data_IF_718196901025
#
_entry.id   IF_718196901025
#
_cell.length_a   1.000
_cell.length_b   1.000
_cell.length_c   1.000
_cell.angle_alpha   90.00
_cell.angle_beta   90.00
_cell.angle_gamma   90.00
#
_symmetry.space_group_name_H-M   'P 1'
#
loop_
_entity.id
_entity.type
_entity.pdbx_description
1 polymer ?
#
# COMPACT_ATOMS: atom_id res chain seq x y z
N UNK A 1 -15.50 -3.92 1.84
CA UNK A 1 -14.29 -2.99 2.40
C UNK A 1 -14.34 -3.92 3.67
N UNK A 2 -12.84 -4.33 4.00
CA UNK A 2 -12.32 -4.91 5.25
C UNK A 2 -12.21 -3.90 6.09
N UNK A 3 -12.68 -4.47 7.66
CA UNK A 3 -12.16 -4.25 8.77
C UNK A 3 -11.19 -3.28 9.01
N UNK A 4 -9.68 -3.77 8.35
CA UNK A 4 -8.60 -2.78 8.28
C UNK A 4 -8.34 -1.42 7.49
N UNK A 5 -9.65 -1.44 6.58
CA UNK A 5 -9.64 -0.03 5.88
C UNK A 5 -10.04 0.94 6.35
N UNK A 6 -10.96 1.07 7.44
CA UNK A 6 -11.13 1.91 8.16
C UNK A 6 -9.93 2.69 9.12
N UNK A 7 -9.17 2.05 9.51
CA UNK A 7 -8.04 2.42 10.42
C UNK A 7 -6.76 2.84 9.30
N UNK A 8 -6.90 2.44 8.08
CA UNK A 8 -5.69 3.48 6.92
C UNK A 8 -6.11 5.08 6.32
N UNK A 9 -7.17 4.94 6.71
CA UNK A 9 -7.65 6.67 6.72
C UNK A 9 -7.68 7.24 7.26
N UNK A 10 -7.30 7.86 8.76
CA UNK A 10 -6.94 8.63 9.75
C UNK A 10 -6.08 8.81 9.89
N UNK A 11 -5.02 8.68 8.70
CA UNK A 11 -3.33 9.67 9.04
C UNK A 11 -4.00 10.66 8.23
N UNK A 12 -3.54 11.67 8.98
CA UNK A 12 -3.37 13.17 8.90
C UNK A 12 -3.94 14.41 9.13
N UNK A 13 -3.91 14.31 10.89
CA UNK A 13 -3.86 15.62 11.64
C UNK A 13 -2.93 15.39 12.85
N UNK A 14 -1.72 16.32 11.99
CA UNK A 14 -0.77 16.70 13.02
C UNK A 14 -1.84 18.33 13.82
N UNK A 15 -1.53 18.32 15.01
CA UNK A 15 -1.55 19.06 15.96
C UNK A 15 -1.00 20.12 16.12
N UNK A 16 -0.70 20.82 15.40
CA UNK A 16 0.45 22.51 15.73
C UNK A 16 -0.54 23.60 16.60
N UNK A 17 -0.90 23.25 17.89
CA UNK A 17 -1.46 24.20 19.21
C UNK A 17 -0.58 25.29 19.14
N UNK A 18 -1.38 26.92 18.59
CA UNK A 18 -0.72 28.17 19.00
C UNK A 18 -2.27 28.85 19.04
N UNK A 19 -2.37 29.56 19.94
CA UNK A 19 -3.53 30.47 20.88
C UNK A 19 -4.09 31.47 20.34
N UNK A 20 -5.59 31.71 20.60
CA UNK A 20 -6.35 32.66 20.72
C UNK A 20 -6.19 33.89 19.41
N UNK A 21 -7.67 34.10 19.02
CA UNK A 21 -8.82 35.73 19.75
C UNK A 21 -10.00 35.18 19.47
N UNK A 22 -10.58 35.80 20.79
CA UNK A 22 -12.00 36.35 20.33
C UNK A 22 -13.24 36.24 19.73
N UNK A 23 -14.35 35.83 20.46
CA UNK A 23 -15.73 36.28 20.06
C UNK A 23 -16.19 37.39 19.46
N UNK A 24 -16.80 37.55 18.67
CA UNK A 24 -18.32 37.92 17.89
C UNK A 24 -19.34 37.74 17.41
N UNK A 25 -20.69 37.59 17.64
CA UNK A 25 -21.56 37.39 17.79
C UNK A 25 -22.44 37.93 16.94
N UNK A 26 -23.46 37.38 16.14
CA UNK A 26 -24.69 38.50 15.90
C UNK A 26 -24.99 38.28 14.20
N UNK A 27 -25.72 37.39 13.52
CA UNK A 27 -26.54 38.44 12.86
C UNK A 27 -26.36 38.81 11.45
N UNK A 28 -26.89 38.38 10.09
CA UNK A 28 -27.92 37.97 9.13
C UNK A 28 -27.67 37.37 8.03
N UNK A 29 -28.84 36.69 8.05
CA UNK A 29 -29.12 35.55 7.08
C UNK A 29 -29.21 36.58 5.82
N UNK A 30 -28.37 35.71 4.39
CA UNK A 30 -29.28 35.84 2.89
C UNK A 30 -28.38 34.27 2.06
N UNK A 31 -29.71 33.59 2.16
CA UNK A 31 -29.56 32.28 1.65
C UNK A 31 -29.44 32.54 -0.45
N UNK A 32 -29.36 30.85 -0.29
CA UNK A 32 -28.58 30.65 -1.89
C UNK A 32 -27.44 30.05 -2.30
N UNK A 33 -27.12 28.76 -2.31
CA UNK A 33 -26.60 27.75 -3.11
C UNK A 33 -25.63 28.06 -4.22
N UNK A 34 -24.62 27.41 -3.39
CA UNK A 34 -23.30 26.84 -4.02
C UNK A 34 -23.59 25.38 -3.13
N UNK A 35 -23.80 24.16 -4.15
CA UNK A 35 -22.87 23.02 -3.84
C UNK A 35 -21.34 22.97 -4.03
N UNK A 36 -21.23 23.28 -2.66
CA UNK A 36 -19.54 22.62 -2.29
C UNK A 36 -19.76 21.44 -2.73
N UNK A 37 -18.42 21.07 -3.93
CA UNK A 37 -17.98 19.79 -4.49
C UNK A 37 -17.15 19.73 -3.71
N UNK A 38 -16.82 19.12 -2.97
CA UNK A 38 -15.94 18.70 -2.11
C UNK A 38 -15.39 17.86 -2.98
N UNK A 39 -13.80 18.27 -3.69
CA UNK A 39 -13.69 17.17 -4.76
C UNK A 39 -12.37 16.38 -3.74
N UNK A 40 -13.74 15.61 -3.21
CA UNK A 40 -12.59 13.85 -2.12
C UNK A 40 -11.54 14.15 -2.93
N UNK A 41 -10.72 14.12 -2.00
CA UNK A 41 -8.90 13.84 -2.25
C UNK A 41 -9.04 12.70 -3.25
N UNK A 42 -8.88 12.03 -3.93
CA UNK A 42 -8.46 10.84 -4.68
C UNK A 42 -7.39 10.54 -4.23
N UNK A 43 -7.69 9.59 -2.97
CA UNK A 43 -7.14 8.29 -2.82
C UNK A 43 -7.29 7.15 -4.19
N UNK A 44 -6.12 7.16 -4.81
CA UNK A 44 -5.88 6.52 -6.03
C UNK A 44 -5.95 4.94 -5.32
N UNK A 45 -6.76 4.19 -4.46
CA UNK A 45 -6.67 2.67 -4.09
C UNK A 45 -6.76 2.26 -5.31
N UNK A 46 -5.19 2.26 -5.92
CA UNK A 46 -5.39 0.79 -6.82
C UNK A 46 -5.66 -0.56 -6.15
N UNK A 47 -7.22 -0.89 -6.27
CA UNK A 47 -7.21 -2.05 -6.37
C UNK A 47 -7.26 -2.72 -8.18
N UNK A 48 -5.98 -3.06 -7.83
CA UNK A 48 -6.12 -4.24 -9.25
C UNK A 48 -6.30 -5.35 -8.47
N UNK A 49 -7.20 -5.85 -8.47
CA UNK A 49 -7.52 -7.10 -7.92
C UNK A 49 -7.41 -7.91 -9.27
N UNK A 50 -7.28 -9.47 -9.03
CA UNK A 50 -7.15 -10.91 -9.95
C UNK A 50 -7.32 -10.64 -11.29
N UNK A 51 -6.22 -10.68 -12.23
CA UNK A 51 -6.16 -11.34 -13.86
C UNK A 51 -5.54 -10.61 -14.93
N UNK A 52 -3.84 -10.46 -14.56
CA UNK A 52 -3.68 -10.01 -16.17
C UNK A 52 -3.20 -11.42 -16.22
N UNK A 53 -3.76 -12.11 -17.81
CA UNK A 53 -3.33 -13.04 -17.96
C UNK A 53 -2.10 -13.05 -18.95
N UNK A 54 -1.05 -13.91 -18.43
CA UNK A 54 0.54 -14.80 -19.04
C UNK A 54 0.47 -14.01 -19.99
N UNK A 55 1.14 -13.49 -20.51
CA UNK A 55 2.05 -13.81 -21.82
C UNK A 55 2.78 -15.01 -21.68
N UNK A 56 2.41 -15.97 -22.49
CA UNK A 56 3.03 -17.26 -22.71
C UNK A 56 4.18 -16.74 -23.30
N UNK A 57 5.19 -17.67 -23.32
CA UNK A 57 6.43 -16.42 -24.06
C UNK A 57 6.92 -17.17 -25.21
N UNK A 58 5.67 -18.17 -26.03
CA UNK A 58 5.92 -18.79 -27.53
C UNK A 58 5.10 -17.88 -28.36
N UNK A 59 4.64 -16.97 -28.20
CA UNK A 59 4.02 -16.26 -29.34
C UNK A 59 4.81 -14.71 -30.01
N UNK A 60 6.31 -14.39 -29.43
CA UNK A 60 6.55 -13.35 -29.76
C UNK A 60 7.85 -13.86 -30.16
N UNK A 61 8.29 -14.88 -31.15
CA UNK A 61 8.90 -14.54 -32.49
C UNK A 61 8.33 -14.37 -33.42
N UNK A 62 8.17 -12.79 -33.61
CA UNK A 62 7.69 -12.07 -34.91
C UNK A 62 9.02 -11.28 -34.96
N UNK A 63 9.49 -11.75 -36.61
CA UNK A 63 10.89 -11.13 -36.93
C UNK A 63 10.62 -9.09 -36.85
N UNK A 64 11.44 -8.62 -36.35
CA UNK A 64 11.09 -6.90 -36.61
C UNK A 64 12.61 -6.91 -37.16
N UNK A 65 12.75 -5.85 -38.29
CA UNK A 65 13.67 -5.21 -38.56
C UNK A 65 14.17 -4.21 -37.48
N UNK A 66 15.71 -4.58 -37.54
CA UNK A 66 16.11 -3.32 -36.24
C UNK A 66 15.21 -1.63 -36.73
N UNK A 67 14.53 -1.34 -35.09
CA UNK A 67 14.19 -0.19 -35.04
C UNK A 67 14.68 1.07 -35.15
N UNK A 68 14.77 1.96 -35.41
CA UNK A 68 15.35 3.24 -35.25
C UNK A 68 14.98 3.63 -34.18
N UNK A 69 16.31 4.89 -33.46
CA UNK A 69 15.81 5.39 -31.91
C UNK A 69 14.34 6.36 -32.04
N UNK A 70 14.60 7.12 -32.99
CA UNK A 70 13.30 8.00 -33.50
C UNK A 70 11.66 7.43 -33.45
N UNK A 71 12.03 6.14 -34.60
CA UNK A 71 10.70 5.27 -34.51
C UNK A 71 10.47 4.54 -33.17
N UNK A 72 11.50 4.06 -32.22
CA UNK A 72 11.42 2.96 -30.92
C UNK A 72 10.53 4.49 -30.23
N UNK A 73 11.10 5.52 -30.46
CA UNK A 73 10.82 6.83 -29.12
C UNK A 73 9.43 7.26 -29.67
N UNK A 74 8.81 7.27 -31.05
CA UNK A 74 7.72 7.29 -31.41
C UNK A 74 6.74 6.65 -30.88
N UNK A 75 7.29 5.00 -31.18
CA UNK A 75 6.22 3.92 -29.97
C UNK A 75 5.86 4.11 -29.07
N UNK A 76 6.83 4.11 -28.11
CA UNK A 76 6.98 4.29 -26.67
C UNK A 76 5.86 5.67 -26.19
N UNK A 77 6.16 6.87 -26.37
CA UNK A 77 5.44 8.16 -26.44
C UNK A 77 3.81 7.43 -26.54
N UNK A 78 3.60 7.16 -28.16
CA UNK A 78 2.18 6.72 -28.81
C UNK A 78 1.41 5.80 -27.31
N UNK A 79 2.36 4.65 -27.02
CA UNK A 79 2.20 3.52 -26.06
C UNK A 79 1.57 4.20 -24.57
N UNK A 80 2.50 5.05 -24.09
CA UNK A 80 1.63 5.10 -22.89
C UNK A 80 1.04 6.74 -23.02
N UNK A 81 0.76 7.15 -23.71
CA UNK A 81 -0.63 7.88 -24.45
C UNK A 81 -1.70 7.04 -24.30
N UNK A 82 -1.53 6.07 -24.78
CA UNK A 82 -2.92 4.98 -25.16
C UNK A 82 -2.97 4.65 -23.46
N UNK A 83 -1.85 4.20 -22.96
CA UNK A 83 -2.47 3.76 -21.41
C UNK A 83 -3.67 5.06 -20.46
N UNK A 84 -2.42 6.12 -21.00
CA UNK A 84 -3.32 7.31 -19.77
C UNK A 84 -4.55 7.48 -20.47
N UNK A 85 -4.92 7.45 -21.75
CA UNK A 85 -6.45 7.63 -22.36
C UNK A 85 -7.33 6.36 -21.50
N UNK A 86 -7.46 5.73 -21.56
CA UNK A 86 -7.75 4.08 -20.89
C UNK A 86 -7.79 4.32 -19.50
N UNK A 87 -7.74 4.65 -18.74
CA UNK A 87 -7.27 4.79 -16.91
C UNK A 87 -8.64 4.75 -16.75
N UNK A 88 -9.65 5.46 -17.71
CA UNK A 88 -10.80 5.49 -16.33
C UNK A 88 -11.42 4.23 -16.14
N UNK A 89 -11.32 2.39 -16.67
CA UNK A 89 -11.18 1.37 -17.03
C UNK A 89 -10.35 0.64 -17.00
N UNK A 90 -10.66 -0.30 -15.78
CA UNK A 90 -9.50 -1.53 -15.92
C UNK A 90 -9.15 -2.26 -16.76
N UNK A 91 -10.49 -3.44 -17.65
CA UNK A 91 -9.99 -4.02 -18.40
C UNK A 91 -9.30 -3.70 -19.72
N UNK A 92 -9.98 -1.87 -19.99
CA UNK A 92 -9.70 -0.74 -20.74
C UNK A 92 -7.82 -0.74 -20.75
N UNK A 93 -7.27 -0.38 -19.70
CA UNK A 93 -6.00 -0.76 -19.09
C UNK A 93 -5.44 -2.29 -19.54
N UNK A 94 -5.71 -2.84 -18.91
CA UNK A 94 -5.06 -4.08 -19.19
C UNK A 94 -5.17 -4.52 -20.56
N UNK A 95 -6.04 -4.59 -21.83
CA UNK A 95 -5.72 -4.57 -22.72
C UNK A 95 -4.76 -3.83 -23.50
N UNK A 96 -5.04 -2.55 -23.31
CA UNK A 96 -3.99 -1.31 -23.69
C UNK A 96 -2.57 -1.80 -23.47
N UNK A 97 -2.47 -2.04 -21.81
CA UNK A 97 -1.09 -2.23 -21.37
C UNK A 97 -0.51 -3.61 -22.71
N UNK A 98 -1.05 -4.68 -23.09
CA UNK A 98 -1.19 -5.72 -23.66
C UNK A 98 -0.73 -5.37 -24.73
N UNK A 99 -1.05 -4.28 -25.78
CA UNK A 99 -0.99 -4.14 -26.97
C UNK A 99 0.57 -3.06 -26.89
N UNK A 100 0.44 -2.35 -25.97
CA UNK A 100 1.77 -1.63 -25.76
C UNK A 100 3.33 -2.51 -25.56
N UNK A 101 2.96 -3.54 -24.70
CA UNK A 101 3.99 -4.16 -24.58
C UNK A 101 4.42 -5.33 -25.84
N UNK A 102 3.48 -5.24 -26.77
CA UNK A 102 3.28 -5.86 -28.05
C UNK A 102 4.48 -5.22 -29.01
N UNK A 103 3.59 -3.86 -28.99
CA UNK A 103 4.08 -3.11 -29.75
C UNK A 103 5.71 -2.45 -29.46
N UNK A 104 6.01 -2.11 -28.77
CA UNK A 104 7.32 -1.76 -27.50
C UNK A 104 8.31 -3.20 -28.02
N UNK A 105 7.91 -3.97 -27.65
CA UNK A 105 8.58 -5.71 -27.88
C UNK A 105 9.55 -5.77 -26.42
N UNK A 106 9.86 -6.63 -26.19
CA UNK A 106 10.80 -7.62 -25.06
C UNK A 106 12.38 -7.16 -25.52
N UNK A 107 12.49 -6.80 -26.72
CA UNK A 107 13.75 -5.99 -26.89
C UNK A 107 14.32 -4.91 -26.02
N UNK A 108 13.29 -4.01 -26.07
CA UNK A 108 13.01 -2.78 -25.72
C UNK A 108 13.16 -2.22 -24.53
N UNK A 109 12.44 -3.30 -23.77
CA UNK A 109 11.59 -2.84 -22.49
C UNK A 109 12.93 -1.99 -21.70
N UNK A 110 13.82 -1.88 -21.61
CA UNK A 110 15.04 -1.02 -20.94
C UNK A 110 15.00 0.09 -21.41
N UNK A 111 14.45 0.49 -22.41
CA UNK A 111 14.21 2.21 -22.98
C UNK A 111 12.59 2.93 -22.37
N UNK A 112 12.05 1.87 -21.88
CA UNK A 112 10.39 2.35 -21.30
C UNK A 112 10.82 2.95 -20.09
N UNK A 113 11.61 3.24 -18.85
CA UNK A 113 12.20 3.84 -17.82
C UNK A 113 12.63 4.95 -17.77
N UNK A 114 13.06 5.08 -19.14
CA UNK A 114 13.63 6.46 -19.64
C UNK A 114 12.56 7.56 -19.60
N UNK A 115 11.76 7.41 -19.95
CA UNK A 115 10.49 8.25 -19.99
C UNK A 115 9.70 8.50 -18.32
N UNK A 116 10.19 8.21 -17.25
CA UNK A 116 10.19 8.43 -15.85
C UNK A 116 10.57 9.46 -15.51
N UNK A 117 11.44 10.39 -16.57
CA UNK A 117 12.19 11.65 -16.49
C UNK A 117 11.69 12.71 -17.25
N UNK A 118 10.11 12.32 -17.83
CA UNK A 118 9.47 13.83 -18.25
C UNK A 118 9.87 13.85 -19.94
N UNK A 119 9.69 12.82 -20.39
CA UNK A 119 9.90 13.00 -21.72
C UNK A 119 8.70 12.83 -22.77
N UNK A 120 7.52 12.97 -22.04
CA UNK A 120 6.24 12.37 -22.60
C UNK A 120 5.35 13.84 -22.16
N UNK A 121 5.35 14.96 -23.60
CA UNK A 121 4.56 16.20 -23.22
C UNK A 121 3.45 16.08 -23.29
N UNK A 122 2.56 16.71 -22.54
CA UNK A 122 1.14 16.96 -22.75
C UNK A 122 0.46 17.07 -23.63
N UNK A 123 -0.03 16.67 -24.57
CA UNK A 123 -1.00 16.95 -25.45
C UNK A 123 -2.04 17.91 -25.38
N UNK A 124 -2.08 18.30 -26.34
CA UNK A 124 -3.32 19.60 -26.33
C UNK A 124 -4.48 19.38 -26.38
N UNK A 125 -4.66 18.02 -26.93
CA UNK A 125 -6.17 17.37 -26.72
C UNK A 125 -6.35 17.11 -25.22
N UNK A 126 -5.64 17.06 -24.67
CA UNK A 126 -5.83 17.34 -23.08
C UNK A 126 -6.04 18.49 -22.29
N UNK A 127 -5.98 19.65 -23.10
CA UNK A 127 -6.02 20.92 -22.58
C UNK A 127 -7.18 20.87 -21.27
N UNK A 128 -7.13 21.51 -19.94
CA UNK A 128 -8.05 21.45 -18.79
C UNK A 128 -8.24 20.43 -17.80
N UNK A 129 -7.11 19.49 -18.45
CA UNK A 129 -6.69 17.81 -17.98
C UNK A 129 -5.78 17.51 -17.27
N UNK A 130 -5.38 17.09 -15.86
CA UNK A 130 -4.13 17.27 -15.89
C UNK A 130 -3.22 18.44 -15.18
N UNK A 131 -4.35 19.32 -14.81
CA UNK A 131 -3.78 20.89 -14.44
C UNK A 131 -2.86 20.93 -13.33
N UNK A 132 -3.54 20.06 -12.67
CA UNK A 132 -2.62 20.49 -11.00
C UNK A 132 -1.15 20.64 -11.45
N UNK A 133 -0.40 20.92 -10.31
CA UNK A 133 1.57 20.86 -10.49
C UNK A 133 1.75 19.78 -10.28
N UNK A 134 2.61 18.93 -11.32
CA UNK A 134 3.15 17.81 -11.50
C UNK A 134 2.00 16.71 -11.51
N UNK A 135 0.99 16.95 -11.94
CA UNK A 135 -0.16 16.02 -12.22
C UNK A 135 0.07 15.05 -13.47
N UNK A 136 0.52 15.81 -14.35
CA UNK A 136 0.72 15.18 -15.54
C UNK A 136 2.38 14.35 -15.06
N UNK A 137 3.54 14.63 -14.93
CA UNK A 137 4.75 13.80 -14.32
C UNK A 137 3.98 12.41 -13.32
N UNK A 138 2.97 12.85 -12.85
CA UNK A 138 2.61 11.89 -11.91
C UNK A 138 1.57 10.94 -13.01
N UNK A 139 1.12 11.26 -13.80
CA UNK A 139 0.09 10.13 -14.41
C UNK A 139 1.30 9.44 -15.53
N UNK A 140 2.22 9.63 -16.02
CA UNK A 140 3.31 9.54 -17.20
C UNK A 140 3.95 8.36 -16.26
N UNK A 141 4.46 8.69 -14.98
CA UNK A 141 4.91 7.82 -14.46
C UNK A 141 4.44 6.63 -13.77
N UNK A 142 2.79 6.80 -13.87
CA UNK A 142 1.96 5.48 -13.31
C UNK A 142 1.78 4.29 -14.85
N UNK A 143 1.91 5.16 -16.00
CA UNK A 143 1.59 4.97 -17.50
C UNK A 143 2.94 4.12 -17.55
N UNK A 144 4.03 4.30 -17.27
CA UNK A 144 5.38 3.91 -17.73
C UNK A 144 5.61 2.77 -16.49
N UNK A 145 5.59 2.64 -15.16
CA UNK A 145 5.04 1.61 -14.76
C UNK A 145 4.36 0.84 -14.81
N UNK A 146 3.11 1.01 -14.98
CA UNK A 146 2.13 -0.19 -15.60
C UNK A 146 2.47 -1.08 -16.49
N UNK A 147 3.00 -0.67 -17.89
CA UNK A 147 3.68 -0.82 -18.78
C UNK A 147 4.91 -1.99 -18.64
N UNK A 148 6.10 -1.32 -17.49
CA UNK A 148 6.66 -1.82 -17.45
C UNK A 148 6.32 -3.31 -16.59
N UNK A 149 5.15 -3.10 -15.56
CA UNK A 149 4.97 -4.17 -15.16
C UNK A 149 3.71 -5.21 -16.14
N UNK A 150 3.16 -4.84 -17.38
CA UNK A 150 2.65 -5.74 -18.66
C UNK A 150 3.67 -6.21 -19.24
N UNK A 151 4.93 -6.61 -19.18
CA UNK A 151 6.08 -6.99 -19.46
C UNK A 151 6.39 -8.57 -18.73
N UNK A 152 5.28 -8.58 -17.59
CA UNK A 152 6.08 -9.68 -16.82
C UNK A 152 7.31 -10.10 -16.23
N UNK A 153 7.74 -11.19 -16.74
CA UNK A 153 9.07 -11.50 -16.49
C UNK A 153 10.17 -10.45 -16.79
N UNK A 154 9.85 -10.25 -18.09
CA UNK A 154 11.17 -9.17 -18.99
C UNK A 154 10.88 -7.76 -18.18
N UNK A 155 10.33 -8.02 -17.21
CA UNK A 155 9.63 -6.13 -16.98
C UNK A 155 10.44 -6.07 -15.33
N UNK A 156 10.91 -7.07 -15.12
CA UNK A 156 11.63 -7.51 -13.38
C UNK A 156 12.63 -6.77 -13.29
N UNK A 157 13.67 -6.61 -14.22
CA UNK A 157 14.83 -6.04 -13.76
C UNK A 157 15.09 -4.56 -14.22
N UNK A 158 14.01 -4.04 -14.87
CA UNK A 158 13.52 -2.80 -15.13
C UNK A 158 12.97 -1.99 -13.97
N UNK A 159 12.00 -2.85 -13.25
CA UNK A 159 11.30 -2.66 -11.95
C UNK A 159 12.33 -2.40 -10.75
N UNK A 160 13.27 -3.38 -11.05
CA UNK A 160 14.05 -3.79 -9.72
C UNK A 160 15.40 -2.21 -9.97
N UNK A 161 15.77 -2.09 -11.03
CA UNK A 161 16.54 -0.58 -11.48
C UNK A 161 15.94 0.50 -10.60
N UNK A 162 14.47 0.60 -10.89
CA UNK A 162 13.91 1.96 -10.04
C UNK A 162 13.66 1.68 -9.13
N UNK A 163 13.43 0.65 -8.00
CA UNK A 163 13.73 0.29 -6.90
C UNK A 163 14.63 0.80 -5.88
N UNK A 164 15.39 1.27 -6.42
CA UNK A 164 17.23 1.09 -5.44
C UNK A 164 16.71 2.33 -4.45
N UNK A 165 16.61 3.49 -5.20
CA UNK A 165 16.44 4.74 -4.66
C UNK A 165 15.17 5.45 -3.61
N UNK A 166 15.23 5.49 -2.85
CA UNK A 166 14.17 5.53 -2.02
C UNK A 166 13.06 6.91 -2.56
N UNK A 167 11.87 6.89 -2.82
CA UNK A 167 11.49 7.63 -3.88
C UNK A 167 9.85 6.92 -4.20
N UNK A 168 8.83 7.98 -4.20
CA UNK A 168 7.47 7.81 -3.91
C UNK A 168 7.17 6.23 -5.15
N UNK A 169 7.69 6.79 -6.56
CA UNK A 169 8.29 6.07 -7.79
C UNK A 169 8.29 4.47 -7.35
N UNK A 170 10.29 4.48 -7.10
CA UNK A 170 10.64 3.07 -5.97
C UNK A 170 9.45 2.70 -5.49
N UNK A 171 8.67 3.26 -4.37
CA UNK A 171 7.73 2.42 -3.72
C UNK A 171 6.62 1.80 -4.38
N UNK A 172 5.95 2.35 -5.52
CA UNK A 172 5.25 1.97 -6.47
C UNK A 172 5.80 0.60 -7.27
N UNK A 173 7.48 0.83 -7.69
CA UNK A 173 7.86 -0.07 -8.24
C UNK A 173 7.96 -1.33 -7.42
N UNK A 174 8.20 -1.23 -6.34
CA UNK A 174 8.39 -2.63 -4.88
C UNK A 174 7.01 -2.66 -4.90
N UNK A 175 5.93 -2.37 -4.86
CA UNK A 175 4.58 -2.76 -5.18
C UNK A 175 4.39 -3.66 -6.39
N UNK A 176 4.86 -3.07 -7.27
CA UNK A 176 4.37 -4.03 -8.48
C UNK A 176 5.29 -4.75 -8.62
N UNK A 177 6.28 -5.45 -8.25
CA UNK A 177 7.28 -6.26 -8.26
C UNK A 177 6.50 -7.33 -7.10
N UNK A 178 6.12 -7.24 -6.05
CA UNK A 178 5.37 -7.81 -5.07
C UNK A 178 4.58 -8.57 -5.46
N UNK A 179 3.33 -7.80 -6.15
CA UNK A 179 2.44 -8.04 -7.31
C UNK A 179 2.33 -8.87 -7.87
N UNK A 180 3.63 -9.08 -8.88
CA UNK A 180 4.52 -10.33 -9.76
C UNK A 180 4.55 -11.73 -8.87
N UNK A 181 5.30 -11.55 -8.02
CA UNK A 181 5.84 -12.04 -7.00
C UNK A 181 4.74 -12.90 -6.64
N UNK A 182 3.64 -12.54 -6.03
CA UNK A 182 2.34 -12.86 -6.01
C UNK A 182 2.12 -14.39 -6.56
N UNK A 183 2.21 -13.59 -8.32
CA UNK A 183 1.90 -14.44 -9.33
C UNK A 183 2.68 -15.74 -9.87
N UNK A 184 3.44 -15.56 -8.47
CA UNK A 184 5.36 -16.87 -9.05
C UNK A 184 5.68 -16.49 -9.99
N UNK A 185 6.24 -15.11 -10.68
CA UNK A 185 6.90 -14.63 -11.30
C UNK A 185 8.29 -14.12 -10.91
N UNK A 186 9.44 -14.55 -11.28
CA UNK A 186 10.68 -14.36 -10.67
C UNK A 186 10.69 -14.62 -9.23
N UNK A 187 9.95 -15.26 -8.39
CA UNK A 187 9.48 -15.11 -6.77
C UNK A 187 10.77 -14.96 -6.19
N UNK A 188 11.34 -15.55 -6.33
CA UNK A 188 12.92 -15.72 -5.55
C UNK A 188 13.67 -14.48 -5.27
N UNK A 189 14.01 -14.19 -6.93
CA UNK A 189 14.73 -13.17 -7.20
C UNK A 189 14.05 -11.92 -7.21
N UNK A 190 12.59 -11.90 -6.87
CA UNK A 190 11.99 -10.41 -6.64
C UNK A 190 12.34 -10.11 -4.65
N UNK A 191 11.70 -11.36 -3.75
CA UNK A 191 12.02 -11.24 -2.86
C UNK A 191 13.58 -10.95 -1.98
N UNK A 192 14.89 -11.45 -2.86
CA UNK A 192 15.81 -11.19 -2.52
C UNK A 192 16.18 -9.98 -2.68
N UNK A 193 16.20 -9.41 -3.95
CA UNK A 193 16.23 -7.79 -4.64
C UNK A 193 15.49 -6.98 -3.34
N UNK A 194 14.34 -7.06 -2.68
CA UNK A 194 13.61 -6.01 -2.14
C UNK A 194 14.04 -6.38 -0.70
N UNK A 195 14.54 -7.44 -0.02
CA UNK A 195 15.20 -7.63 1.42
C UNK A 195 16.64 -6.75 1.37
N UNK A 196 17.20 -6.70 0.45
CA UNK A 196 18.49 -5.97 -0.02
C UNK A 196 17.60 -4.37 -0.12
N UNK A 197 17.46 -4.17 -0.86
CA UNK A 197 16.78 -2.80 -0.99
C UNK A 197 16.34 -1.96 0.06
N UNK A 198 15.21 -2.87 1.22
CA UNK A 198 15.03 -2.90 2.77
C UNK A 198 16.23 -1.93 3.28
N UNK A 199 17.61 -2.41 3.58
CA UNK A 199 18.67 -2.20 4.21
C UNK A 199 18.49 -0.61 4.60
N UNK A 200 18.99 0.36 3.75
CA UNK A 200 18.93 1.45 3.87
C UNK A 200 17.49 2.36 4.29
N UNK A 201 16.53 1.71 4.51
CA UNK A 201 14.99 2.27 4.20
C UNK A 201 15.26 2.06 6.28
N UNK A 202 14.24 3.69 6.49
CA UNK A 202 13.85 4.25 7.32
C UNK A 202 12.44 3.16 7.97
N UNK A 203 12.44 3.25 9.24
CA UNK A 203 11.51 2.26 9.68
C UNK A 203 10.05 2.52 9.72
N UNK A 204 9.39 3.35 9.06
CA UNK A 204 7.98 3.71 8.55
C UNK A 204 8.49 3.13 6.74
N UNK A 205 9.27 3.38 6.25
CA UNK A 205 9.03 2.89 4.64
C UNK A 205 9.68 1.39 4.60
N UNK A 206 10.20 0.90 5.97
CA UNK A 206 10.26 -0.39 5.86
C UNK A 206 8.82 -1.51 6.47
N UNK A 207 8.10 -0.34 7.15
CA UNK A 207 6.38 -1.03 7.39
C UNK A 207 5.89 -1.09 5.91
N UNK A 208 6.22 0.06 5.10
CA UNK A 208 5.37 -0.43 3.93
C UNK A 208 5.89 -1.35 2.75
N UNK A 209 6.99 -1.55 3.05
CA UNK A 209 7.34 -2.54 2.04
C UNK A 209 7.26 -3.92 2.82
N UNK A 210 6.90 -4.08 4.00
CA UNK A 210 6.78 -5.34 4.12
C UNK A 210 5.16 -5.74 4.89
N UNK A 211 4.32 -4.27 4.44
CA UNK A 211 3.21 -4.33 4.02
C UNK A 211 3.05 -5.17 2.18
N UNK A 212 3.60 -4.95 0.99
CA UNK A 212 3.90 -5.07 -0.08
C UNK A 212 3.92 -6.40 0.36
N UNK A 213 4.91 -6.68 0.72
CA UNK A 213 5.70 -8.20 1.02
C UNK A 213 4.63 -9.50 1.59
N UNK A 214 4.26 -8.76 2.64
CA UNK A 214 2.16 -9.69 2.64
C UNK A 214 1.60 -9.92 1.49
N UNK A 215 1.34 -9.41 -0.07
CA UNK A 215 0.73 -9.61 -0.40
C UNK A 215 1.74 -11.11 -1.31
N UNK A 216 2.53 -11.66 -1.31
CA UNK A 216 3.38 -13.12 -1.34
C UNK A 216 3.06 -14.53 -1.12
N UNK A 217 1.66 -14.56 -0.71
CA UNK A 217 1.06 -15.48 0.42
C UNK A 217 1.89 -16.70 0.58
N UNK A 218 2.25 -17.31 1.75
CA UNK A 218 3.06 -18.70 2.30
C UNK A 218 4.30 -18.46 1.77
N UNK A 219 4.84 -17.50 1.56
CA UNK A 219 6.61 -16.73 1.08
C UNK A 219 6.90 -17.59 2.93
N UNK A 220 8.22 -18.63 2.95
CA UNK A 220 8.34 -19.13 4.45
C UNK A 220 9.27 -17.96 4.53
N UNK A 221 10.42 -17.36 3.05
CA UNK A 221 11.06 -16.22 3.60
C UNK A 221 10.79 -14.71 4.28
N UNK A 222 9.38 -14.77 3.51
CA UNK A 222 8.67 -13.44 4.14
C UNK A 222 8.92 -13.59 5.57
N UNK A 223 7.90 -15.10 6.12
CA UNK A 223 7.44 -15.11 7.14
C UNK A 223 8.97 -14.76 8.03
N UNK A 224 9.68 -15.84 7.99
CA UNK A 224 10.99 -15.09 8.55
C UNK A 224 11.12 -14.01 8.89
N UNK A 225 11.05 -13.49 7.66
CA UNK A 225 11.45 -11.40 8.09
C UNK A 225 10.31 -10.85 8.98
N UNK A 226 8.93 -10.95 8.41
CA UNK A 226 8.24 -9.95 9.06
C UNK A 226 8.67 -11.00 10.69
N UNK A 227 8.68 -11.88 10.81
CA UNK A 227 9.04 -12.57 12.25
C UNK A 227 9.90 -11.58 12.93
N UNK A 228 11.29 -11.55 12.40
CA UNK A 228 12.29 -10.80 12.60
C UNK A 228 11.63 -9.30 13.22
N UNK A 229 11.00 -8.77 12.28
CA UNK A 229 11.03 -7.09 12.46
C UNK A 229 9.89 -7.24 13.55
N UNK A 230 9.05 -7.98 13.78
CA UNK A 230 7.54 -8.28 15.21
C UNK A 230 8.70 -8.49 16.25
N UNK A 231 9.58 -9.06 16.17
CA UNK A 231 10.32 -9.64 17.29
C UNK A 231 11.01 -7.97 17.60
N UNK A 232 11.50 -7.91 16.66
CA UNK A 232 12.44 -6.40 16.55
C UNK A 232 11.78 -5.28 17.38
N UNK A 233 10.56 -5.01 16.61
CA UNK A 233 9.56 -3.91 17.25
C UNK A 233 9.00 -3.76 18.30
N UNK A 234 8.59 -5.24 18.92
CA UNK A 234 8.48 -5.73 20.28
C UNK A 234 9.27 -5.33 21.42
N UNK A 235 10.60 -5.85 20.84
CA UNK A 235 11.58 -5.62 21.90
C UNK A 235 12.03 -3.94 21.89
N UNK A 236 11.95 -3.37 20.75
CA UNK A 236 12.24 -2.02 20.67
C UNK A 236 11.00 -1.10 21.51
N UNK A 237 10.45 -1.69 21.73
CA UNK A 237 8.50 -1.21 22.51
C UNK A 237 7.96 -0.14 21.40
N UNK A 238 8.33 -0.12 19.84
CA UNK A 238 7.17 0.23 19.01
C UNK A 238 5.90 -0.97 18.75
N UNK A 239 5.25 -0.65 19.70
CA UNK A 239 3.84 -1.62 19.59
C UNK A 239 3.24 -1.29 18.28
N UNK A 240 2.94 0.03 17.89
CA UNK A 240 2.61 0.08 16.61
C UNK A 240 3.17 -0.52 15.41
N UNK A 241 4.55 -0.80 14.89
CA UNK A 241 4.59 -1.25 14.10
C UNK A 241 4.93 -2.86 14.39
N UNK A 242 4.76 -3.00 15.64
CA UNK A 242 5.02 -4.38 16.00
C UNK A 242 3.09 -5.46 15.51
N UNK A 243 2.68 -4.08 15.79
CA UNK A 243 0.98 -4.77 15.47
C UNK A 243 0.84 -4.41 13.82
N UNK A 244 1.14 -3.65 12.95
CA UNK A 244 1.44 -4.03 11.77
C UNK A 244 2.18 -4.88 11.27
N UNK A 245 3.17 -5.17 11.81
CA UNK A 245 4.03 -6.37 11.45
C UNK A 245 3.10 -7.94 11.52
N UNK A 246 2.40 -7.81 12.65
CA UNK A 246 1.43 -8.79 12.91
C UNK A 246 0.16 -8.99 12.34
N UNK A 247 -0.38 -7.77 11.43
CA UNK A 247 -1.47 -7.80 10.76
C UNK A 247 -0.64 -8.06 9.56
N UNK A 248 0.45 -7.95 8.99
CA UNK A 248 1.26 -8.62 7.67
C UNK A 248 1.46 -10.15 7.82
N UNK A 249 1.94 -10.74 8.82
CA UNK A 249 2.43 -12.27 9.27
C UNK A 249 0.63 -12.40 9.11
N UNK A 250 -0.41 -12.12 9.52
CA UNK A 250 -1.65 -12.73 8.72
C UNK A 250 -2.18 -12.60 7.95
N UNK A 251 -1.72 -11.22 7.20
CA UNK A 251 -1.93 -11.51 5.95
C UNK A 251 -1.62 -12.59 4.94
N UNK A 252 -0.38 -12.71 5.03
CA UNK A 252 0.97 -13.44 4.34
C UNK A 252 0.32 -14.95 4.46
N UNK A 253 -0.05 -15.21 5.43
CA UNK A 253 -0.22 -16.97 5.50
C UNK A 253 -1.96 -17.08 5.64
N UNK A 254 -2.98 -16.48 5.86
CA UNK A 254 -4.40 -16.53 5.64
C UNK A 254 -4.44 -16.80 7.30
N UNK A 255 -3.87 -17.34 8.15
CA UNK A 255 -4.60 -17.58 9.38
C UNK A 255 -3.51 -16.54 10.62
N UNK A 256 -3.86 -17.06 11.78
CA UNK A 256 -3.05 -16.40 12.82
C UNK A 256 -2.75 -18.03 13.75
N UNK A 257 -1.89 -17.51 14.98
CA UNK A 257 -1.16 -18.40 15.41
C UNK A 257 -1.54 -17.66 17.13
N UNK A 258 -1.46 -18.70 17.75
CA UNK A 258 -1.69 -18.45 19.26
C UNK A 258 -1.17 -17.10 20.13
N UNK A 259 -0.25 -16.49 19.48
CA UNK A 259 0.71 -16.00 20.37
C UNK A 259 0.55 -14.45 19.64
N UNK A 260 0.02 -14.79 18.38
CA UNK A 260 -0.47 -13.62 18.00
C UNK A 260 -1.76 -13.03 18.37
N UNK A 261 -2.62 -13.91 18.87
CA UNK A 261 -3.86 -13.45 19.55
C UNK A 261 -3.59 -13.19 21.27
N UNK A 262 -2.30 -13.31 21.45
CA UNK A 262 -2.04 -13.25 22.81
C UNK A 262 -1.51 -11.41 22.42
N UNK A 263 -1.10 -11.54 22.26
CA UNK A 263 -0.22 -10.23 21.92
C UNK A 263 -1.59 -8.83 21.57
N UNK A 264 -2.73 -9.25 20.71
CA UNK A 264 -3.47 -8.42 20.17
C UNK A 264 -4.15 -8.09 21.75
N UNK A 265 -4.65 -9.05 22.41
CA UNK A 265 -5.37 -9.04 23.25
C UNK A 265 -4.65 -8.02 24.64
N UNK A 266 -3.30 -8.31 25.05
CA UNK A 266 -2.69 -8.03 26.13
C UNK A 266 -2.44 -6.50 25.45
N UNK A 267 -2.05 -6.11 23.96
CA UNK A 267 -2.31 -4.87 23.68
C UNK A 267 -3.45 -3.90 23.47
N UNK A 268 -4.40 -4.47 23.44
CA UNK A 268 -5.39 -4.06 23.47
C UNK A 268 -6.24 -4.06 25.34
N UNK A 269 -6.11 -4.59 26.48
CA UNK A 269 -6.37 -4.53 27.50
C UNK A 269 -5.51 -4.22 28.86
N UNK A 270 -4.03 -4.64 28.09
CA UNK A 270 -3.51 -4.46 29.32
C UNK A 270 -2.89 -2.88 29.61
N UNK A 271 -2.30 -2.60 30.96
CA UNK A 271 -1.62 -1.78 31.31
C UNK A 271 -0.71 -1.61 31.95
N UNK A 272 0.69 -1.41 32.05
CA UNK A 272 2.06 -2.10 32.54
C UNK A 272 2.84 -2.81 31.89
N UNK A 273 3.94 -3.50 32.69
CA UNK A 273 5.03 -4.61 32.13
C UNK A 273 5.06 -5.87 32.09
N UNK A 274 5.20 -6.27 30.99
CA UNK A 274 4.94 -8.08 31.03
C UNK A 274 6.70 -8.41 30.28
N UNK A 275 7.17 -9.53 31.14
CA UNK A 275 7.82 -10.42 30.36
C UNK A 275 7.20 -10.66 28.31
N UNK A 276 8.86 -10.88 27.68
CA UNK A 276 8.39 -10.79 26.37
C UNK A 276 7.97 -12.11 26.55
N UNK A 277 8.39 -13.32 27.44
CA UNK A 277 8.29 -14.91 26.91
C UNK A 277 6.43 -14.99 26.95
N UNK A 278 5.54 -14.24 28.10
CA UNK A 278 4.03 -14.21 27.85
C UNK A 278 3.56 -13.99 26.27
N UNK A 279 3.90 -13.40 25.76
CA UNK A 279 3.67 -12.78 24.25
C UNK A 279 4.49 -13.82 23.17
N UNK A 280 5.53 -14.03 23.69
CA UNK A 280 6.85 -14.90 22.18
C UNK A 280 7.55 -15.76 23.36
N UNK A 281 6.86 -17.32 23.01
CA UNK A 281 7.50 -18.39 23.73
C UNK A 281 9.12 -18.12 23.77
N UNK A 282 9.71 -18.04 24.42
CA UNK A 282 11.19 -18.25 24.25
C UNK A 282 11.93 -17.19 24.49
N UNK A 283 11.65 -15.88 24.26
CA UNK A 283 12.21 -15.05 23.96
C UNK A 283 12.11 -14.08 25.59
N UNK A 284 13.34 -13.12 25.16
CA UNK A 284 13.82 -12.80 26.78
C UNK A 284 13.92 -11.01 26.51
N UNK A 285 13.41 -10.27 27.83
CA UNK A 285 13.03 -8.53 27.77
C UNK A 285 11.79 -8.49 28.28
N UNK A 286 11.47 -7.50 28.72
CA UNK A 286 10.40 -6.68 29.12
C UNK A 286 9.77 -5.67 27.98
N UNK A 287 8.48 -6.14 28.04
CA UNK A 287 7.69 -5.33 27.08
C UNK A 287 6.75 -4.19 27.98
N UNK A 288 7.05 -3.24 27.49
CA UNK A 288 6.28 -1.78 28.45
C UNK A 288 4.52 -1.34 27.59
N UNK A 289 3.36 -1.64 27.70
CA UNK A 289 2.00 -1.22 27.64
C UNK A 289 1.47 -0.21 28.37
N UNK A 290 2.25 0.45 29.22
CA UNK A 290 1.97 1.60 29.57
C UNK A 290 1.79 3.29 28.54
N UNK A 291 1.01 3.55 28.46
CA UNK A 291 0.19 4.69 28.14
C UNK A 291 0.43 4.50 27.03
N UNK A 292 -0.33 3.22 25.87
CA UNK A 292 -0.32 2.57 24.87
C UNK A 292 -1.40 3.54 24.11
N UNK A 293 -1.66 4.32 22.93
CA UNK A 293 -2.23 5.17 22.39
C UNK A 293 -3.59 4.40 21.85
N UNK A 294 -4.60 4.94 22.46
CA UNK A 294 -5.74 4.43 22.69
C UNK A 294 -6.39 3.82 21.34
N UNK A 295 -6.21 4.91 20.10
CA UNK A 295 -6.04 4.63 18.79
C UNK A 295 -5.40 3.05 18.68
N UNK A 296 -4.13 2.51 18.99
CA UNK A 296 -3.79 1.36 18.37
C UNK A 296 -4.61 0.28 19.45
N UNK A 297 -5.07 0.41 20.99
CA UNK A 297 -5.61 -0.41 21.68
C UNK A 297 -6.92 -0.73 20.97
N UNK A 298 -7.63 0.10 20.52
CA UNK A 298 -8.66 -0.23 19.42
C UNK A 298 -8.59 -1.13 18.21
N UNK A 299 -7.84 -0.18 17.37
CA UNK A 299 -7.31 -1.49 16.43
C UNK A 299 -6.67 -2.90 17.25
N UNK A 300 -5.98 -2.70 17.67
CA UNK A 300 -5.72 -4.37 19.03
C UNK A 300 -6.83 -5.50 19.20
N UNK A 301 -7.91 -4.59 19.72
CA UNK A 301 -9.26 -5.21 20.18
C UNK A 301 -10.03 -5.56 19.00
N UNK A 302 -10.31 -4.98 17.65
CA UNK A 302 -10.82 -4.96 16.71
C UNK A 302 -10.09 -6.03 16.06
N UNK A 303 -8.97 -6.11 16.21
CA UNK A 303 -8.15 -7.21 14.94
C UNK A 303 -8.42 -8.75 15.98
N UNK A 304 -8.05 -8.65 17.41
CA UNK A 304 -8.48 -9.67 17.80
C UNK A 304 -10.05 -9.91 17.52
N UNK A 305 -11.37 -9.55 17.90
CA UNK A 305 -12.44 -9.85 17.68
C UNK A 305 -12.39 -10.55 16.32
N UNK A 306 -12.08 -9.67 15.33
CA UNK A 306 -12.34 -10.52 13.96
C UNK A 306 -11.09 -11.77 13.36
N UNK A 307 -10.71 -12.06 14.22
CA UNK A 307 -10.12 -13.23 14.59
C UNK A 307 -10.99 -14.29 15.29
N UNK A 308 -10.97 -13.83 16.90
CA UNK A 308 -11.75 -15.01 17.75
C UNK A 308 -12.65 -14.07 18.72
N UNK A 309 -14.46 -14.39 18.20
CA UNK A 309 -15.27 -13.48 18.62
C UNK A 309 -15.62 -14.02 19.73
N UNK A 310 -15.23 -14.83 20.79
CA UNK A 310 -15.97 -15.59 22.10
C UNK A 310 -14.82 -14.71 22.95
N UNK A 311 -14.24 -14.18 23.12
CA UNK A 311 -13.00 -13.52 23.95
C UNK A 311 -14.35 -12.35 24.87
N UNK A 312 -15.08 -12.34 25.67
CA UNK A 312 -15.38 -11.81 26.66
C UNK A 312 -14.84 -10.41 26.95
N UNK A 313 -13.85 -10.33 26.97
CA UNK A 313 -13.42 -9.11 27.60
C UNK A 313 -13.21 -8.11 26.95
N UNK A 314 -12.50 -8.54 25.83
CA UNK A 314 -12.70 -7.98 24.27
C UNK A 314 -13.79 -7.22 23.73
N UNK A 315 -14.95 -8.65 23.76
CA UNK A 315 -16.63 -7.83 23.34
C UNK A 315 -16.87 -7.09 24.15
N UNK A 316 -16.45 -6.90 25.66
CA UNK A 316 -16.92 -5.87 26.71
C UNK A 316 -16.39 -4.96 26.40
N UNK A 317 -14.79 -4.36 26.36
CA UNK A 317 -14.46 -3.49 25.73
C UNK A 317 -15.04 -2.42 24.56
N UNK A 318 -15.71 -3.39 23.62
CA UNK A 318 -15.76 -3.01 21.97
C UNK A 318 -17.05 -2.64 21.96
N UNK A 319 -17.75 -3.38 23.19
CA UNK A 319 -19.71 -2.90 23.51
C UNK A 319 -19.27 -1.49 24.23
N UNK A 320 -18.72 -1.06 25.26
CA UNK A 320 -18.42 -0.55 25.83
C UNK A 320 -18.23 1.04 25.14
N UNK A 321 -17.13 0.78 24.34
CA UNK A 321 -16.66 2.05 23.14
C UNK A 321 -17.59 2.39 22.23
N UNK A 322 -18.40 1.35 21.78
CA UNK A 322 -19.32 0.89 20.90
C UNK A 322 -20.83 2.30 21.24
N UNK A 323 -21.13 2.31 22.86
CA UNK A 323 -22.24 2.90 23.01
C UNK A 323 -21.31 4.10 23.65
N UNK A 324 -20.29 4.30 24.45
CA UNK A 324 -20.09 5.41 25.20
C UNK A 324 -19.06 5.78 24.48
N UNK A 325 -18.43 5.95 23.51
CA UNK A 325 -17.46 6.84 22.60
C UNK A 325 -17.73 7.58 22.23
N UNK A 326 -17.17 9.11 22.69
CA UNK A 326 -17.25 10.36 22.46
C UNK A 326 -17.20 10.59 20.79
N UNK A 327 -16.59 9.71 20.11
CA UNK A 327 -15.88 9.30 18.84
C UNK A 327 -17.28 9.11 18.07
N UNK A 328 -17.71 9.85 17.56
CA UNK A 328 -19.07 9.27 16.40
C UNK A 328 -18.98 8.70 15.06
N UNK A 329 -17.00 8.50 14.81
CA UNK A 329 -17.24 7.60 13.93
C UNK A 329 -17.00 5.85 14.35
N UNK A 330 -16.18 6.39 15.29
CA UNK A 330 -15.80 5.28 16.09
C UNK A 330 -17.01 4.19 16.35
N UNK A 331 -17.82 4.87 16.54
CA UNK A 331 -19.00 4.40 16.94
C UNK A 331 -20.69 3.82 16.13
N UNK A 332 -20.37 4.51 14.82
CA UNK A 332 -20.37 4.31 13.56
C UNK A 332 -19.56 2.93 13.03
N UNK A 333 -18.64 3.20 13.07
CA UNK A 333 -17.58 2.07 12.24
C UNK A 333 -18.19 0.46 13.60
N UNK A 334 -17.86 0.79 14.65
CA UNK A 334 -17.88 -0.59 15.59
C UNK A 334 -19.34 -1.44 15.66
N UNK A 335 -20.72 -0.56 14.98
CA UNK A 335 -21.67 -0.66 14.77
C UNK A 335 -22.17 -1.78 13.78
N UNK A 336 -20.83 -1.27 12.88
CA UNK A 336 -21.10 -2.49 11.55
C UNK A 336 -20.34 -3.47 11.62
N UNK A 337 -19.13 -3.94 12.57
CA UNK A 337 -18.13 -4.66 12.80
C UNK A 337 -18.72 -5.43 13.86
N UNK A 338 -19.26 -5.08 14.76
CA UNK A 338 -20.01 -5.66 16.27
C UNK A 338 -21.75 -5.88 15.94
#
# INVERSE_FOLDING_TARGET
MGIFDFFKNKEHKRVEDEEKIEYINEEDSYGENEEIKTIESIQYNFKIEESFDEIKSKEVEQNFEEMSPERLDYIITEEILKVIENYTDFDSVQNTVKEATRAIGVRNVEHVKDYLKGRVSKPQRWKMKYEELGQWGRTVENAVLTILYGFGEDGVDELLKISVMPSEVSFKAINLLCKLAARDIERQKIIDSIIYIMKPLREDEIIRVLTFLSQIKNSAKVDRLLELYYKKYLLDNNLEYAYDTVINRINLRGSYIEDELIFFKVLALYDGKLDADLILKGEKGIIDFTNVPDDIRVKAAVSYYSLNKDDNEINYRLLYLKDNSLDLELRKFLSTVI
#
